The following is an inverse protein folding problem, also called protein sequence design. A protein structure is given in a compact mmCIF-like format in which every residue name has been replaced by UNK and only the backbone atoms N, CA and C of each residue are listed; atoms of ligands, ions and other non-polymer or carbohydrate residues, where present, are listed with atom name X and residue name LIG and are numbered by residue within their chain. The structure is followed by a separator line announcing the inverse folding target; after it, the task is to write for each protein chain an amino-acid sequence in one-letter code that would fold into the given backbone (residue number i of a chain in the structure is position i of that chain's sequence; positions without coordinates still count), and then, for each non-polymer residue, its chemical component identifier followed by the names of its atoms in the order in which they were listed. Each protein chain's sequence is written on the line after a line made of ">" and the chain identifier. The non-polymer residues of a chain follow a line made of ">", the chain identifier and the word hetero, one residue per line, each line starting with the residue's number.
data_IF_565984635710
#
_entry.id   IF_565984635710
#
_cell.length_a   1.000
_cell.length_b   1.000
_cell.length_c   1.000
_cell.angle_alpha   90.00
_cell.angle_beta   90.00
_cell.angle_gamma   90.00
#
_symmetry.space_group_name_H-M   'P 1'
#
loop_
_entity.id
_entity.type
_entity.pdbx_description
1 polymer ?
#
# COMPACT_ATOMS: atom_id res chain seq x y z
N UNK A 1 -7.77 -1.29 -6.25
CA UNK A 1 -7.85 -1.08 -4.96
C UNK A 1 -6.35 -2.02 -4.53
N UNK A 2 -5.38 -1.30 -4.22
CA UNK A 2 -4.66 -2.28 -3.32
C UNK A 2 -5.13 -2.56 -2.22
N UNK A 3 -5.07 -3.68 -1.75
CA UNK A 3 -5.19 -3.85 -0.28
C UNK A 3 -4.12 -4.67 0.50
N UNK A 4 -3.95 -4.77 1.69
CA UNK A 4 -3.06 -5.17 2.42
C UNK A 4 -1.35 -4.91 1.86
N UNK A 5 -1.33 -3.68 1.37
CA UNK A 5 0.21 -3.73 1.15
C UNK A 5 1.42 -3.30 1.71
N UNK A 6 2.57 -4.61 1.11
CA UNK A 6 3.67 -4.95 1.49
C UNK A 6 3.83 -5.47 2.69
N UNK A 7 2.48 -6.67 3.13
CA UNK A 7 2.94 -7.69 3.73
C UNK A 7 4.19 -8.52 3.56
N UNK A 8 4.68 -9.07 2.31
CA UNK A 8 5.70 -9.75 1.53
C UNK A 8 6.78 -8.76 0.55
N UNK A 9 7.64 -8.79 0.36
CA UNK A 9 8.30 -8.40 -0.70
C UNK A 9 8.09 -8.89 -1.58
N UNK A 10 8.49 -8.06 -3.11
CA UNK A 10 7.96 -8.21 -4.44
C UNK A 10 9.06 -9.05 -4.94
N UNK A 11 8.47 -10.01 -5.77
CA UNK A 11 9.20 -11.06 -6.45
C UNK A 11 9.59 -10.07 -7.84
N UNK A 12 10.30 -10.51 -8.34
CA UNK A 12 11.10 -9.49 -9.96
C UNK A 12 9.47 -9.55 -10.68
N UNK A 13 8.48 -10.49 -10.61
CA UNK A 13 7.84 -10.37 -11.83
C UNK A 13 6.41 -9.58 -11.34
N UNK A 14 6.24 -9.94 -9.95
CA UNK A 14 5.02 -9.05 -8.70
C UNK A 14 5.66 -7.52 -9.20
N UNK A 15 6.90 -7.64 -9.28
CA UNK A 15 7.48 -5.66 -9.63
C UNK A 15 6.95 -5.24 -10.73
N UNK A 16 7.17 -5.96 -11.94
CA UNK A 16 6.69 -5.65 -12.97
C UNK A 16 5.49 -5.50 -13.75
N UNK A 17 4.80 -6.32 -13.16
CA UNK A 17 2.98 -6.36 -13.74
C UNK A 17 2.62 -5.33 -12.40
N UNK A 18 2.91 -5.20 -11.45
CA UNK A 18 2.62 -3.22 -10.85
C UNK A 18 3.27 -2.13 -11.17
N UNK A 19 4.31 -2.45 -11.72
CA UNK A 19 4.53 -1.21 -12.86
C UNK A 19 4.09 -1.10 -13.87
N UNK A 20 3.25 -2.08 -14.58
CA UNK A 20 2.40 -1.99 -16.14
C UNK A 20 1.31 -1.62 -15.37
N UNK A 21 0.48 -1.88 -14.45
CA UNK A 21 -0.46 -2.04 -13.79
C UNK A 21 -0.43 -0.56 -12.89
N UNK A 22 0.45 0.46 -12.56
CA UNK A 22 0.48 1.60 -12.26
C UNK A 22 0.54 2.78 -13.33
N UNK A 23 1.36 2.47 -14.53
CA UNK A 23 1.29 3.38 -15.88
C UNK A 23 0.36 3.34 -17.02
N UNK A 24 -0.19 2.14 -16.83
CA UNK A 24 -2.02 1.99 -17.26
C UNK A 24 -2.91 3.31 -16.81
N UNK A 25 -2.71 2.88 -15.34
CA UNK A 25 -3.53 4.04 -14.56
C UNK A 25 -2.88 5.24 -14.19
N UNK A 26 -1.66 5.72 -14.31
CA UNK A 26 -1.43 6.56 -13.84
C UNK A 26 -1.64 8.20 -14.67
N UNK A 27 -2.45 8.77 -14.04
CA UNK A 27 -3.09 10.32 -14.54
C UNK A 27 -4.73 10.17 -15.22
N UNK A 28 -4.85 8.93 -15.06
CA UNK A 28 -6.50 8.43 -16.29
C UNK A 28 -7.31 7.73 -15.00
N UNK A 29 -6.99 7.23 -13.71
CA UNK A 29 -7.75 6.77 -13.21
C UNK A 29 -7.23 6.63 -11.27
N UNK A 30 -8.07 6.86 -10.43
CA UNK A 30 -7.31 7.25 -8.99
C UNK A 30 -7.24 5.39 -8.43
N UNK A 31 -5.94 5.51 -7.80
CA UNK A 31 -5.25 4.45 -6.86
C UNK A 31 -5.79 4.59 -5.74
N UNK A 32 -6.36 3.34 -5.23
CA UNK A 32 -6.63 3.79 -3.56
C UNK A 32 -5.42 2.36 -2.65
N UNK A 33 -4.44 2.32 -2.17
CA UNK A 33 -4.36 1.82 -1.64
C UNK A 33 -4.17 1.70 0.13
N UNK A 34 -4.27 0.29 0.55
CA UNK A 34 -4.14 0.30 2.10
C UNK A 34 -2.80 -0.24 2.70
N UNK A 35 -2.08 0.11 3.45
CA UNK A 35 -0.98 -0.63 3.60
C UNK A 35 -0.55 -0.92 5.95
N UNK A 36 -0.35 -1.33 6.22
CA UNK A 36 0.40 -1.79 7.50
C UNK A 36 1.50 -1.08 7.82
N UNK A 37 2.34 -0.93 6.30
CA UNK A 37 4.08 -0.40 6.70
C UNK A 37 3.76 1.31 6.53
N UNK A 38 4.45 2.18 6.76
CA UNK A 38 4.70 3.30 6.17
C UNK A 38 5.19 3.38 5.25
N UNK A 39 4.92 4.42 4.70
CA UNK A 39 5.69 4.37 2.95
C UNK A 39 6.81 4.64 3.16
N UNK A 40 8.08 5.38 3.60
CA UNK A 40 9.25 5.13 3.75
C UNK A 40 9.98 3.48 3.83
N UNK A 41 9.13 2.75 4.15
CA UNK A 41 9.44 1.31 4.27
C UNK A 41 9.23 0.41 2.60
N UNK A 42 8.26 1.26 2.21
CA UNK A 42 7.82 0.47 0.60
C UNK A 42 9.08 0.42 -0.15
N UNK A 43 9.86 1.02 0.20
CA UNK A 43 10.98 0.94 -1.41
C UNK A 43 11.97 -0.31 -0.78
N UNK A 44 11.97 -0.59 0.12
CA UNK A 44 12.61 -1.88 0.91
C UNK A 44 11.94 -3.28 0.21
N UNK A 45 10.28 -3.25 0.31
CA UNK A 45 9.71 -4.34 -0.14
C UNK A 45 9.78 -4.20 -1.06
N UNK A 46 9.64 -3.51 -2.07
CA UNK A 46 9.76 -3.50 -3.57
C UNK A 46 11.42 -3.91 -3.77
N UNK A 47 11.98 -3.72 -3.28
CA UNK A 47 13.57 -4.50 -3.23
C UNK A 47 14.50 -4.19 -4.34
N UNK A 48 14.21 -3.40 -5.23
CA UNK A 48 14.84 -3.16 -6.63
C UNK A 48 14.98 -1.45 -6.32
N UNK A 49 15.72 -0.94 -6.80
CA UNK A 49 15.74 0.90 -6.43
C UNK A 49 14.81 1.09 -7.63
N UNK A 50 15.53 0.72 -9.10
CA UNK A 50 14.53 1.11 -10.05
C UNK A 50 13.22 1.25 -9.59
N UNK A 51 12.76 -0.22 -9.67
CA UNK A 51 11.14 -0.35 -9.79
C UNK A 51 10.72 0.83 -8.71
N UNK A 52 11.27 0.70 -7.68
CA UNK A 52 10.98 1.14 -6.00
C UNK A 52 10.63 2.90 -7.06
N UNK A 53 11.80 3.45 -7.33
CA UNK A 53 11.89 4.91 -8.02
C UNK A 53 10.76 5.03 -8.98
N UNK A 54 10.19 4.45 -9.66
CA UNK A 54 9.42 4.14 -10.71
C UNK A 54 7.52 4.11 -9.95
N UNK A 55 7.69 2.88 -9.17
CA UNK A 55 6.40 2.85 -8.64
C UNK A 55 5.76 3.80 -7.70
N UNK A 56 6.78 4.32 -6.77
CA UNK A 56 6.73 5.41 -5.97
C UNK A 56 6.35 7.05 -6.32
N UNK A 57 6.90 7.23 -7.64
CA UNK A 57 6.67 8.22 -8.51
C UNK A 57 4.96 8.12 -8.67
N UNK A 58 4.27 7.29 -9.43
CA UNK A 58 3.20 6.70 -9.59
C UNK A 58 2.52 6.78 -8.66
N UNK A 59 2.47 6.24 -7.91
CA UNK A 59 1.79 5.84 -6.92
C UNK A 59 1.75 6.59 -5.66
N UNK A 60 2.74 7.62 -4.84
CA UNK A 60 3.16 8.48 -3.91
C UNK A 60 3.27 9.83 -4.14
N UNK A 61 3.58 10.25 -5.73
CA UNK A 61 4.02 11.59 -5.48
C UNK A 61 2.96 12.34 -5.55
N UNK A 62 2.15 12.37 -5.90
CA UNK A 62 0.92 12.94 -6.21
C UNK A 62 -0.44 12.24 -5.40
N UNK A 63 -0.13 11.10 -4.43
CA UNK A 63 -1.03 10.91 -3.91
C UNK A 63 -1.58 11.94 -2.08
N UNK A 64 -3.09 11.90 -1.94
CA UNK A 64 -3.30 11.95 -0.75
C UNK A 64 -3.39 10.94 0.74
N UNK A 65 -2.17 11.31 1.49
CA UNK A 65 -1.84 10.27 2.40
C UNK A 65 -2.93 10.85 3.84
N UNK A 66 -3.54 9.55 4.58
CA UNK A 66 -4.17 9.30 5.01
C UNK A 66 -3.15 8.45 6.34
N UNK A 67 -2.73 8.70 7.37
CA UNK A 67 -2.35 8.23 8.29
C UNK A 67 -3.34 7.71 9.32
N UNK A 68 -3.71 6.41 9.11
CA UNK A 68 -5.22 6.14 10.76
C UNK A 68 -4.20 5.86 11.76
N UNK A 69 -5.08 6.55 12.33
CA UNK A 69 -4.35 5.75 14.40
C UNK A 69 -5.22 5.37 14.84
N UNK A 70 -5.24 4.97 16.31
CA UNK A 70 -6.58 4.43 16.92
C UNK A 70 -6.58 2.44 17.30
N UNK A 71 -7.36 2.21 18.35
CA UNK A 71 -7.25 1.28 18.25
C UNK A 71 -8.19 0.09 16.74
N UNK A 72 -7.49 -1.39 17.16
CA UNK A 72 -8.57 -1.59 15.91
C UNK A 72 -9.74 -1.71 16.48
N UNK A 73 -11.16 -1.56 15.20
CA UNK A 73 -12.22 -2.19 15.82
C UNK A 73 -12.56 -2.94 16.17
N UNK A 74 -11.73 -4.04 15.64
CA UNK A 74 -11.94 -5.89 15.94
C UNK A 74 -11.70 -5.99 17.07
N UNK A 75 -10.99 -5.18 17.81
CA UNK A 75 -10.92 -5.53 19.32
C UNK A 75 -11.90 -5.02 20.19
N UNK A 76 -12.84 -3.91 19.68
CA UNK A 76 -13.35 -3.05 20.32
C UNK A 76 -14.72 -3.63 20.03
N UNK A 77 -15.29 -4.63 18.78
CA UNK A 77 -16.01 -4.88 18.57
C UNK A 77 -16.67 -6.45 19.63
N UNK A 78 -14.83 -7.24 19.73
CA UNK A 78 -14.87 -7.76 21.04
C UNK A 78 -14.92 -8.12 22.18
N UNK A 79 -14.54 -7.03 22.64
CA UNK A 79 -14.75 -6.30 24.02
C UNK A 79 -16.18 -6.21 24.51
N UNK A 80 -17.09 -5.66 23.11
CA UNK A 80 -18.50 -5.34 23.81
C UNK A 80 -19.55 -6.77 23.38
N UNK A 81 -19.26 -7.51 22.43
CA UNK A 81 -19.62 -8.69 23.00
C UNK A 81 -19.44 -9.51 24.17
N UNK A 82 -18.45 -9.14 25.29
CA UNK A 82 -17.86 -10.49 25.71
C UNK A 82 -18.42 -9.76 27.27
N UNK A 83 -19.00 -8.50 27.00
CA UNK A 83 -19.76 -7.46 28.33
C UNK A 83 -21.04 -7.12 28.43
N UNK A 84 -21.70 -8.32 27.70
CA UNK A 84 -23.30 -8.26 26.74
C UNK A 84 -23.70 -9.90 27.56
#
# INVERSE_FOLDING_TARGET
>A
MLDDWGLEPLDAAARHDLLEILEERYGRKSTLVTSQLPVDRWHEIIGDPTYADAIMDRLVHNAHRIELTGESLRRARAKSAITS
#
